data_IF_821773831022
#
_entry.id   IF_821773831022
#
_cell.length_a   1.000
_cell.length_b   1.000
_cell.length_c   1.000
_cell.angle_alpha   90.00
_cell.angle_beta   90.00
_cell.angle_gamma   90.00
#
_symmetry.space_group_name_H-M   'P 1'
#
loop_
_entity.id
_entity.type
_entity.pdbx_description
1 polymer ?
2 non-polymer ?
3 non-polymer ?
4 water ?
#
# COMPACT_ATOMS: atom_id res chain seq x y z
N UNK A 1 0.34 -16.63 14.46
CA UNK A 1 1.13 -15.41 14.36
C UNK A 1 2.24 -15.48 15.43
N UNK A 2 1.89 -15.24 16.70
CA UNK A 2 2.88 -15.11 17.77
C UNK A 2 3.27 -16.47 18.34
N UNK A 3 4.58 -16.75 18.39
CA UNK A 3 5.14 -17.96 18.98
C UNK A 3 6.16 -17.61 20.05
N UNK A 4 6.48 -18.60 20.88
CA UNK A 4 7.43 -18.48 21.99
C UNK A 4 8.38 -19.66 21.93
N UNK A 5 9.65 -19.41 22.29
CA UNK A 5 10.69 -20.42 22.30
C UNK A 5 10.64 -21.26 23.57
N UNK A 6 10.59 -22.60 23.41
CA UNK A 6 10.49 -23.50 24.57
C UNK A 6 11.84 -23.92 25.11
N UNK A 7 12.87 -23.90 24.27
CA UNK A 7 14.21 -24.37 24.61
C UNK A 7 15.22 -23.38 24.04
N UNK A 8 16.34 -23.21 24.73
CA UNK A 8 17.45 -22.43 24.18
C UNK A 8 18.03 -23.13 22.95
N UNK A 9 18.52 -22.31 22.00
CA UNK A 9 18.94 -22.83 20.69
C UNK A 9 19.98 -21.90 20.05
N UNK A 10 21.25 -22.33 20.08
CA UNK A 10 22.28 -21.88 19.15
C UNK A 10 22.07 -22.30 17.72
N UNK A 11 22.31 -21.33 16.83
CA UNK A 11 22.22 -21.51 15.39
C UNK A 11 23.23 -22.53 14.91
N UNK A 12 22.74 -23.50 14.13
CA UNK A 12 23.51 -24.53 13.45
C UNK A 12 23.81 -24.04 12.06
N UNK A 13 22.73 -24.06 11.29
CA UNK A 13 22.76 -24.10 9.86
C UNK A 13 23.13 -22.72 9.37
N UNK A 14 22.91 -22.52 8.09
CA UNK A 14 23.20 -21.26 7.46
C UNK A 14 22.01 -20.31 7.53
N UNK A 15 20.79 -20.86 7.63
CA UNK A 15 19.56 -20.11 7.47
C UNK A 15 18.81 -19.84 8.78
N UNK A 16 19.38 -20.21 9.93
CA UNK A 16 18.63 -20.12 11.17
C UNK A 16 19.21 -19.05 12.09
N UNK A 17 18.37 -18.55 12.99
CA UNK A 17 18.84 -17.65 14.04
C UNK A 17 18.78 -18.32 15.41
N UNK A 18 19.57 -17.75 16.33
CA UNK A 18 19.71 -18.21 17.70
C UNK A 18 18.73 -17.48 18.62
N UNK A 19 18.40 -18.14 19.72
CA UNK A 19 17.44 -17.56 20.67
C UNK A 19 17.51 -18.30 21.99
N UNK A 20 17.02 -17.61 23.02
CA UNK A 20 16.83 -18.14 24.35
C UNK A 20 15.37 -18.52 24.53
N UNK A 21 15.12 -19.53 25.38
CA UNK A 21 13.75 -19.92 25.66
C UNK A 21 13.02 -18.74 26.26
N UNK A 22 11.79 -18.52 25.83
CA UNK A 22 11.01 -17.39 26.28
C UNK A 22 11.00 -16.23 25.30
N UNK A 23 11.97 -16.17 24.38
CA UNK A 23 11.91 -15.17 23.32
C UNK A 23 10.68 -15.42 22.46
N UNK A 24 10.09 -14.33 22.01
CA UNK A 24 8.94 -14.39 21.14
C UNK A 24 9.36 -14.29 19.67
N UNK A 25 8.54 -14.89 18.81
CA UNK A 25 8.71 -14.82 17.38
C UNK A 25 7.34 -14.61 16.79
N UNK A 26 7.32 -13.89 15.68
CA UNK A 26 6.13 -13.74 14.85
C UNK A 26 6.41 -14.46 13.53
N UNK A 27 5.52 -15.39 13.20
CA UNK A 27 5.78 -16.43 12.19
C UNK A 27 5.31 -15.96 10.82
N UNK A 28 6.16 -16.16 9.80
CA UNK A 28 5.85 -15.79 8.43
C UNK A 28 5.23 -16.96 7.67
N UNK A 29 5.96 -18.06 7.57
CA UNK A 29 5.34 -19.28 7.07
C UNK A 29 6.10 -20.48 7.61
N UNK A 30 5.48 -21.64 7.50
CA UNK A 30 6.17 -22.88 7.78
C UNK A 30 7.08 -23.23 6.61
N UNK A 31 7.71 -24.40 6.71
CA UNK A 31 8.32 -25.01 5.54
C UNK A 31 7.97 -26.49 5.57
N UNK A 32 8.85 -27.31 6.14
CA UNK A 32 8.58 -28.73 6.29
C UNK A 32 7.59 -28.95 7.43
N UNK A 33 7.53 -30.16 8.00
CA UNK A 33 6.70 -30.41 9.16
C UNK A 33 7.39 -29.91 10.41
N UNK A 34 8.36 -29.03 10.19
CA UNK A 34 9.24 -28.50 11.22
C UNK A 34 9.48 -27.06 10.79
N UNK A 35 10.75 -26.62 10.68
CA UNK A 35 11.15 -25.26 10.25
C UNK A 35 10.06 -24.22 10.06
N UNK A 36 10.14 -23.11 10.76
CA UNK A 36 9.38 -21.92 10.43
C UNK A 36 10.33 -20.81 9.99
N UNK A 37 9.83 -19.95 9.11
CA UNK A 37 10.39 -18.64 8.84
C UNK A 37 9.70 -17.62 9.74
N UNK A 38 10.49 -16.81 10.45
CA UNK A 38 9.93 -15.95 11.50
C UNK A 38 10.75 -14.67 11.66
N UNK A 39 10.21 -13.75 12.47
CA UNK A 39 10.92 -12.56 12.91
C UNK A 39 11.04 -12.58 14.42
N UNK A 40 12.27 -12.47 14.92
CA UNK A 40 12.49 -12.27 16.35
C UNK A 40 11.95 -10.93 16.80
N UNK A 41 11.08 -10.93 17.82
CA UNK A 41 10.75 -9.65 18.41
C UNK A 41 11.96 -9.07 19.13
N UNK A 42 12.89 -9.92 19.57
CA UNK A 42 14.02 -9.39 20.34
C UNK A 42 14.99 -8.61 19.45
N UNK A 43 15.18 -9.03 18.20
CA UNK A 43 16.18 -8.42 17.34
C UNK A 43 15.64 -7.96 16.00
N UNK A 44 14.36 -8.22 15.69
CA UNK A 44 13.82 -7.89 14.39
C UNK A 44 14.45 -8.65 13.23
N UNK A 45 15.24 -9.67 13.51
CA UNK A 45 15.85 -10.45 12.43
C UNK A 45 14.89 -11.50 11.88
N UNK A 46 14.95 -11.70 10.57
CA UNK A 46 14.15 -12.70 9.87
C UNK A 46 15.00 -13.93 9.61
N UNK A 47 14.46 -15.10 9.93
CA UNK A 47 15.21 -16.30 9.65
C UNK A 47 14.41 -17.52 10.06
N UNK A 48 15.09 -18.66 10.03
CA UNK A 48 14.44 -19.94 10.25
C UNK A 48 14.62 -20.37 11.70
N UNK A 49 13.53 -20.81 12.33
CA UNK A 49 13.58 -21.43 13.65
C UNK A 49 13.06 -22.85 13.51
N UNK A 50 13.57 -23.83 14.27
CA UNK A 50 13.07 -25.21 14.12
C UNK A 50 11.81 -25.43 14.92
N UNK A 51 10.86 -26.15 14.34
CA UNK A 51 9.59 -26.30 15.04
C UNK A 51 9.74 -27.08 16.36
N UNK A 52 10.80 -27.89 16.52
CA UNK A 52 10.98 -28.55 17.81
C UNK A 52 11.25 -27.58 18.96
N UNK A 53 11.49 -26.30 18.70
CA UNK A 53 11.89 -25.41 19.78
C UNK A 53 10.84 -24.36 20.11
N UNK A 54 9.71 -24.36 19.40
CA UNK A 54 8.87 -23.19 19.31
C UNK A 54 7.41 -23.67 19.37
N UNK A 55 6.53 -22.82 19.89
CA UNK A 55 5.13 -23.18 20.05
C UNK A 55 4.29 -21.93 19.95
N UNK A 56 3.01 -22.06 19.55
CA UNK A 56 2.15 -20.87 19.43
C UNK A 56 1.62 -20.40 20.78
N UNK A 57 1.46 -19.07 20.90
CA UNK A 57 0.95 -18.46 22.12
C UNK A 57 -0.56 -18.27 22.01
N UNK A 58 -1.00 -17.26 21.26
CA UNK A 58 -2.38 -16.87 21.17
C UNK A 58 -2.60 -15.48 20.59
N UNK A 59 -1.66 -15.05 19.74
CA UNK A 59 -1.76 -13.77 19.03
C UNK A 59 -2.43 -13.87 17.67
N UNK A 65 -7.88 -14.14 11.38
CA UNK A 65 -9.19 -14.31 10.78
C UNK A 65 -9.16 -14.11 9.29
N UNK A 66 -9.04 -12.85 8.88
CA UNK A 66 -8.85 -12.51 7.48
C UNK A 66 -7.39 -12.13 7.25
N UNK A 67 -7.00 -12.16 5.97
CA UNK A 67 -5.66 -11.69 5.63
C UNK A 67 -5.44 -10.25 6.08
N UNK A 68 -6.50 -9.43 6.12
CA UNK A 68 -6.28 -8.00 6.33
C UNK A 68 -5.98 -7.66 7.79
N UNK A 69 -6.66 -8.30 8.76
CA UNK A 69 -6.21 -8.09 10.14
C UNK A 69 -4.83 -8.66 10.34
N UNK A 70 -4.53 -9.76 9.66
CA UNK A 70 -3.22 -10.39 9.83
C UNK A 70 -2.06 -9.52 9.31
N UNK A 71 -2.21 -8.86 8.14
CA UNK A 71 -1.22 -7.84 7.75
C UNK A 71 -1.11 -6.75 8.81
N UNK A 72 -2.26 -6.21 9.25
CA UNK A 72 -2.24 -5.17 10.27
C UNK A 72 -1.59 -5.66 11.56
N UNK A 73 -1.86 -6.91 11.94
CA UNK A 73 -1.29 -7.43 13.18
C UNK A 73 0.21 -7.57 13.05
N UNK A 74 0.70 -8.04 11.88
CA UNK A 74 2.13 -8.17 11.68
C UNK A 74 2.82 -6.82 11.85
N UNK A 75 2.27 -5.77 11.21
CA UNK A 75 2.85 -4.44 11.28
C UNK A 75 2.97 -3.97 12.73
N UNK A 76 1.92 -4.18 13.53
CA UNK A 76 1.89 -3.67 14.89
C UNK A 76 2.84 -4.44 15.80
N UNK A 77 3.19 -5.67 15.44
CA UNK A 77 4.16 -6.45 16.19
C UNK A 77 5.59 -6.14 15.75
N UNK A 78 5.81 -5.95 14.45
CA UNK A 78 7.15 -5.94 13.88
C UNK A 78 7.66 -4.52 13.60
N UNK A 79 6.81 -3.59 13.15
CA UNK A 79 7.30 -2.29 12.70
C UNK A 79 7.39 -1.27 13.83
N UNK A 80 8.38 -0.37 13.74
CA UNK A 80 8.46 0.81 14.60
C UNK A 80 7.30 1.76 14.34
N UNK A 81 6.39 1.97 15.29
CA UNK A 81 5.29 2.91 15.06
C UNK A 81 5.81 4.31 14.79
N UNK A 82 5.02 5.08 14.05
CA UNK A 82 5.32 6.45 13.66
C UNK A 82 6.47 6.57 12.69
N UNK A 83 6.90 5.47 12.07
CA UNK A 83 8.00 5.43 11.11
C UNK A 83 7.48 4.79 9.82
N UNK A 84 6.94 5.60 8.90
CA UNK A 84 6.34 5.04 7.66
C UNK A 84 7.22 4.07 6.91
N UNK A 85 8.53 4.35 6.82
CA UNK A 85 9.43 3.44 6.11
C UNK A 85 9.38 2.05 6.74
N UNK A 86 9.40 2.00 8.07
CA UNK A 86 9.27 0.76 8.80
C UNK A 86 7.96 0.04 8.46
N UNK A 87 6.84 0.78 8.45
CA UNK A 87 5.56 0.12 8.17
C UNK A 87 5.56 -0.47 6.77
N UNK A 88 6.03 0.28 5.76
CA UNK A 88 6.16 -0.26 4.42
C UNK A 88 7.00 -1.52 4.37
N UNK A 89 8.10 -1.55 5.10
CA UNK A 89 8.93 -2.74 5.05
C UNK A 89 8.22 -3.94 5.69
N UNK A 90 7.40 -3.69 6.73
CA UNK A 90 6.66 -4.77 7.38
C UNK A 90 5.62 -5.38 6.43
N UNK A 91 4.82 -4.53 5.78
CA UNK A 91 3.81 -5.02 4.85
C UNK A 91 4.47 -5.77 3.69
N UNK A 92 5.54 -5.17 3.13
CA UNK A 92 6.37 -5.82 2.13
C UNK A 92 6.84 -7.19 2.60
N UNK A 93 7.40 -7.26 3.82
CA UNK A 93 7.89 -8.52 4.39
C UNK A 93 6.79 -9.56 4.48
N UNK A 94 5.65 -9.20 5.08
CA UNK A 94 4.58 -10.17 5.24
C UNK A 94 4.00 -10.58 3.90
N UNK A 95 3.84 -9.63 2.99
CA UNK A 95 3.25 -9.98 1.70
C UNK A 95 4.24 -10.67 0.78
N UNK A 96 5.53 -10.66 1.10
CA UNK A 96 6.50 -11.46 0.35
C UNK A 96 6.53 -12.91 0.83
N UNK A 97 6.62 -13.13 2.14
CA UNK A 97 6.92 -14.45 2.66
C UNK A 97 5.73 -15.15 3.30
N UNK A 98 4.73 -14.41 3.75
CA UNK A 98 3.60 -15.00 4.45
C UNK A 98 2.37 -15.13 3.57
N UNK A 99 2.01 -14.08 2.83
CA UNK A 99 0.74 -14.09 2.11
C UNK A 99 0.77 -13.00 1.07
N UNK A 100 0.58 -13.37 -0.20
CA UNK A 100 0.39 -12.37 -1.24
C UNK A 100 -0.78 -11.46 -0.93
N UNK A 101 -0.60 -10.15 -1.17
CA UNK A 101 -1.70 -9.18 -1.13
C UNK A 101 -1.50 -8.14 -2.23
N UNK A 102 -2.62 -7.59 -2.72
CA UNK A 102 -2.66 -6.78 -3.94
C UNK A 102 -2.19 -5.34 -3.76
N UNK A 103 -1.45 -5.03 -2.70
CA UNK A 103 -0.76 -3.75 -2.65
C UNK A 103 0.11 -3.60 -3.89
N UNK A 104 0.27 -2.36 -4.37
CA UNK A 104 1.43 -2.08 -5.20
C UNK A 104 2.65 -2.45 -4.38
N UNK A 105 3.61 -3.13 -4.97
CA UNK A 105 4.71 -3.68 -4.18
C UNK A 105 5.74 -2.62 -3.84
N UNK A 106 6.91 -3.10 -3.37
CA UNK A 106 8.06 -2.20 -3.29
C UNK A 106 8.51 -1.74 -4.66
N UNK A 107 8.33 -2.58 -5.68
CA UNK A 107 8.81 -2.31 -7.04
C UNK A 107 8.11 -1.11 -7.68
N UNK A 108 6.81 -1.27 -7.97
CA UNK A 108 5.99 -0.16 -8.41
C UNK A 108 6.00 0.99 -7.42
N UNK A 109 6.28 0.73 -6.14
CA UNK A 109 6.44 1.81 -5.19
C UNK A 109 7.69 2.65 -5.39
N UNK A 110 8.72 2.08 -6.01
CA UNK A 110 9.84 2.91 -6.46
C UNK A 110 9.34 3.93 -7.47
N UNK A 111 8.50 3.51 -8.41
CA UNK A 111 7.98 4.43 -9.44
C UNK A 111 7.23 5.58 -8.77
N UNK A 112 6.26 5.25 -7.90
CA UNK A 112 5.48 6.28 -7.23
C UNK A 112 6.37 7.26 -6.48
N UNK A 113 7.39 6.73 -5.79
CA UNK A 113 8.29 7.62 -5.06
C UNK A 113 8.94 8.62 -6.00
N UNK A 114 9.31 8.17 -7.20
CA UNK A 114 9.93 9.06 -8.18
C UNK A 114 8.92 10.07 -8.70
N UNK A 115 7.72 9.61 -9.09
CA UNK A 115 6.64 10.50 -9.53
C UNK A 115 6.23 11.46 -8.42
N UNK A 116 5.96 10.93 -7.20
CA UNK A 116 5.60 11.82 -6.09
C UNK A 116 6.67 12.88 -5.91
N UNK A 117 7.94 12.47 -5.95
CA UNK A 117 9.05 13.40 -5.75
C UNK A 117 9.15 14.39 -6.90
N UNK A 118 8.99 13.91 -8.14
CA UNK A 118 9.12 14.76 -9.31
C UNK A 118 8.09 15.87 -9.33
N UNK A 119 6.87 15.59 -8.83
CA UNK A 119 5.75 16.50 -9.00
C UNK A 119 5.21 17.12 -7.71
N UNK A 120 5.83 16.86 -6.53
CA UNK A 120 5.48 17.51 -5.27
C UNK A 120 4.00 17.87 -5.14
N UNK A 121 3.09 16.92 -5.27
CA UNK A 121 1.66 17.28 -5.25
C UNK A 121 1.29 17.88 -3.90
N UNK A 122 0.49 18.95 -3.94
CA UNK A 122 -0.07 19.51 -2.71
C UNK A 122 -1.34 18.78 -2.29
N UNK A 123 -1.95 18.02 -3.19
CA UNK A 123 -3.21 17.35 -2.95
C UNK A 123 -3.28 16.17 -3.89
N UNK A 124 -3.47 14.98 -3.32
CA UNK A 124 -3.48 13.72 -4.06
C UNK A 124 -4.80 13.01 -3.76
N UNK A 125 -5.33 12.32 -4.76
CA UNK A 125 -6.49 11.46 -4.60
C UNK A 125 -6.08 10.05 -4.96
N UNK A 126 -6.15 9.16 -3.98
CA UNK A 126 -5.98 7.74 -4.20
C UNK A 126 -7.35 7.11 -4.37
N UNK A 127 -7.47 6.27 -5.38
CA UNK A 127 -8.68 5.48 -5.63
C UNK A 127 -8.32 4.04 -5.30
N UNK A 128 -8.66 3.62 -4.08
CA UNK A 128 -8.41 2.26 -3.64
C UNK A 128 -7.38 2.11 -2.53
N UNK A 129 -7.82 2.22 -1.28
CA UNK A 129 -6.87 2.21 -0.17
C UNK A 129 -6.41 0.80 0.17
N UNK A 130 -7.35 -0.14 0.27
CA UNK A 130 -7.12 -1.52 0.65
C UNK A 130 -6.55 -1.56 2.07
N UNK A 131 -5.29 -1.99 2.22
CA UNK A 131 -4.74 -2.08 3.57
C UNK A 131 -3.97 -0.83 3.97
N UNK A 132 -3.97 0.20 3.13
CA UNK A 132 -3.29 1.43 3.46
C UNK A 132 -1.85 1.48 3.02
N UNK A 133 -1.34 0.44 2.36
CA UNK A 133 0.05 0.44 1.92
C UNK A 133 0.39 1.69 1.12
N UNK A 134 -0.29 1.89 -0.02
CA UNK A 134 0.11 3.00 -0.90
C UNK A 134 -0.18 4.36 -0.28
N UNK A 135 -1.25 4.49 0.50
CA UNK A 135 -1.48 5.76 1.19
C UNK A 135 -0.25 6.14 2.01
N UNK A 136 0.32 5.17 2.74
CA UNK A 136 1.49 5.48 3.55
C UNK A 136 2.68 5.83 2.65
N UNK A 137 2.88 5.00 1.62
CA UNK A 137 3.95 5.18 0.64
C UNK A 137 3.97 6.61 0.06
N UNK A 138 2.80 7.15 -0.30
CA UNK A 138 2.74 8.52 -0.82
C UNK A 138 2.81 9.58 0.26
N UNK A 139 2.02 9.43 1.33
CA UNK A 139 1.94 10.48 2.35
C UNK A 139 3.28 10.69 3.04
N UNK A 140 4.08 9.64 3.21
CA UNK A 140 5.42 9.81 3.78
C UNK A 140 6.29 10.74 2.95
N UNK A 141 5.91 11.05 1.71
CA UNK A 141 6.73 11.87 0.84
C UNK A 141 6.14 13.24 0.56
N UNK A 142 4.90 13.53 0.97
CA UNK A 142 4.31 14.85 0.82
C UNK A 142 5.07 15.89 1.64
N UNK A 143 5.20 17.07 1.06
CA UNK A 143 5.63 18.25 1.77
C UNK A 143 4.70 18.54 2.94
N UNK A 144 5.22 19.17 4.01
CA UNK A 144 4.35 19.59 5.12
C UNK A 144 3.16 20.41 4.63
N UNK A 145 2.01 20.16 5.23
CA UNK A 145 0.80 20.85 4.81
C UNK A 145 0.07 20.15 3.69
N UNK A 146 0.81 19.44 2.84
CA UNK A 146 0.20 18.73 1.71
C UNK A 146 -0.71 17.59 2.20
N UNK A 147 -1.74 17.30 1.42
CA UNK A 147 -2.86 16.47 1.80
C UNK A 147 -3.00 15.27 0.88
N UNK A 148 -3.40 14.13 1.44
CA UNK A 148 -3.80 12.97 0.65
C UNK A 148 -5.25 12.61 0.97
N UNK A 149 -6.02 12.28 -0.08
CA UNK A 149 -7.40 11.83 0.07
C UNK A 149 -7.52 10.48 -0.60
N UNK A 150 -7.89 9.44 0.15
CA UNK A 150 -8.06 8.11 -0.43
C UNK A 150 -9.52 7.69 -0.37
N UNK A 151 -9.95 6.94 -1.39
CA UNK A 151 -11.35 6.54 -1.54
C UNK A 151 -11.42 5.03 -1.52
N UNK A 152 -12.24 4.47 -0.63
CA UNK A 152 -12.32 3.04 -0.39
C UNK A 152 -13.77 2.63 -0.22
N UNK A 153 -14.26 1.68 -1.04
CA UNK A 153 -15.68 1.29 -0.99
C UNK A 153 -15.88 0.63 0.35
N UNK A 154 -15.42 -0.61 0.41
CA UNK A 154 -15.31 -1.53 1.52
C UNK A 154 -15.04 -0.84 2.84
N UNK A 155 -16.01 -0.81 3.75
CA UNK A 155 -15.76 -0.24 5.08
C UNK A 155 -14.74 -1.05 5.86
N UNK A 156 -14.62 -2.34 5.55
CA UNK A 156 -13.63 -3.16 6.24
C UNK A 156 -12.21 -2.73 5.89
N UNK A 157 -11.92 -2.61 4.58
CA UNK A 157 -10.62 -2.11 4.16
C UNK A 157 -10.36 -0.71 4.71
N UNK A 158 -11.41 0.10 4.84
CA UNK A 158 -11.26 1.45 5.38
C UNK A 158 -10.84 1.42 6.84
N UNK A 159 -11.43 0.53 7.63
CA UNK A 159 -11.09 0.46 9.06
C UNK A 159 -9.63 0.08 9.25
N UNK A 160 -9.11 -0.81 8.40
CA UNK A 160 -7.71 -1.23 8.50
C UNK A 160 -6.80 -0.09 8.07
N UNK A 161 -7.14 0.56 6.96
CA UNK A 161 -6.34 1.66 6.46
C UNK A 161 -6.19 2.71 7.55
N UNK A 162 -7.25 2.96 8.31
CA UNK A 162 -7.21 3.97 9.37
C UNK A 162 -6.22 3.57 10.47
N UNK A 163 -6.28 2.31 10.92
CA UNK A 163 -5.32 1.84 11.91
C UNK A 163 -3.91 1.86 11.35
N UNK A 164 -3.74 1.39 10.12
CA UNK A 164 -2.42 1.39 9.50
C UNK A 164 -1.83 2.79 9.42
N UNK A 165 -2.65 3.80 9.11
CA UNK A 165 -2.15 5.19 9.12
C UNK A 165 -1.85 5.65 10.54
N UNK A 166 -2.79 5.41 11.47
CA UNK A 166 -2.53 5.71 12.88
C UNK A 166 -1.18 5.13 13.30
N UNK A 167 -0.89 3.90 12.89
CA UNK A 167 0.36 3.30 13.31
C UNK A 167 1.54 4.04 12.71
N UNK A 168 1.44 4.38 11.40
CA UNK A 168 2.53 5.05 10.70
C UNK A 168 2.71 6.49 11.13
N UNK A 169 1.76 7.06 11.87
CA UNK A 169 1.83 8.44 12.26
C UNK A 169 1.37 9.39 11.18
N UNK A 170 0.83 8.86 10.09
CA UNK A 170 0.43 9.64 8.92
C UNK A 170 -1.04 9.98 8.92
N UNK A 171 -1.78 9.66 10.00
CA UNK A 171 -3.21 9.93 9.98
C UNK A 171 -3.52 11.41 9.85
N UNK A 172 -2.61 12.30 10.29
CA UNK A 172 -2.89 13.73 10.33
C UNK A 172 -2.82 14.39 8.95
N UNK A 173 -2.17 13.75 7.97
CA UNK A 173 -2.12 14.29 6.62
C UNK A 173 -2.81 13.40 5.59
N UNK A 174 -3.73 12.55 6.02
CA UNK A 174 -4.52 11.70 5.14
C UNK A 174 -5.96 11.72 5.63
N UNK A 175 -6.89 11.42 4.73
CA UNK A 175 -8.32 11.41 5.02
C UNK A 175 -8.95 10.35 4.14
N UNK A 176 -9.40 9.24 4.76
CA UNK A 176 -10.09 8.18 4.03
C UNK A 176 -11.53 8.60 3.79
N UNK A 177 -12.03 8.29 2.60
CA UNK A 177 -13.39 8.59 2.19
C UNK A 177 -14.09 7.28 1.92
N UNK A 178 -15.27 7.11 2.54
CA UNK A 178 -15.99 5.83 2.57
C UNK A 178 -17.00 5.80 1.42
N UNK A 179 -16.72 5.03 0.39
CA UNK A 179 -17.70 4.88 -0.67
C UNK A 179 -17.04 4.52 -1.99
N UNK A 180 -17.88 4.33 -2.99
CA UNK A 180 -17.36 4.08 -4.32
C UNK A 180 -16.87 5.40 -4.92
N UNK A 181 -16.07 5.29 -5.97
CA UNK A 181 -15.53 6.46 -6.62
C UNK A 181 -16.63 7.35 -7.20
N UNK A 182 -17.51 6.76 -8.04
CA UNK A 182 -18.54 7.52 -8.74
C UNK A 182 -19.49 8.27 -7.80
N UNK A 183 -19.62 7.84 -6.56
CA UNK A 183 -20.38 8.48 -5.49
C UNK A 183 -19.66 9.68 -4.93
N UNK A 184 -18.33 9.52 -4.76
CA UNK A 184 -17.50 10.43 -3.96
C UNK A 184 -16.85 11.52 -4.80
N UNK A 185 -16.43 11.16 -6.02
CA UNK A 185 -15.79 12.12 -6.92
C UNK A 185 -16.67 13.35 -7.17
N UNK A 186 -17.95 13.21 -7.53
CA UNK A 186 -18.80 14.42 -7.60
C UNK A 186 -18.91 15.19 -6.28
N UNK A 187 -18.78 14.52 -5.13
CA UNK A 187 -18.89 15.17 -3.83
C UNK A 187 -17.66 16.01 -3.49
N UNK A 188 -16.64 15.99 -4.35
CA UNK A 188 -15.32 16.47 -3.96
C UNK A 188 -15.28 17.99 -3.81
N UNK A 189 -15.57 18.71 -4.90
CA UNK A 189 -15.58 20.16 -4.76
C UNK A 189 -16.65 20.60 -3.77
N UNK A 190 -17.86 20.04 -3.91
CA UNK A 190 -18.94 20.24 -2.95
C UNK A 190 -18.47 20.13 -1.50
N UNK A 191 -18.22 18.90 -1.07
CA UNK A 191 -18.32 18.58 0.34
C UNK A 191 -16.95 18.63 1.02
N UNK A 192 -15.86 18.51 0.26
CA UNK A 192 -14.48 18.53 0.75
C UNK A 192 -13.69 19.55 -0.07
N UNK A 193 -13.70 20.81 0.38
CA UNK A 193 -13.36 21.96 -0.45
C UNK A 193 -12.07 21.81 -1.26
N UNK A 194 -12.11 21.07 -2.37
CA UNK A 194 -10.98 20.96 -3.29
C UNK A 194 -11.30 21.79 -4.53
N UNK A 195 -10.31 22.54 -5.00
CA UNK A 195 -10.42 23.19 -6.30
C UNK A 195 -10.08 22.18 -7.38
N UNK A 196 -8.79 22.02 -7.63
CA UNK A 196 -8.28 20.98 -8.50
C UNK A 196 -7.35 20.06 -7.73
N UNK A 197 -7.14 18.89 -8.34
CA UNK A 197 -6.27 17.84 -7.89
C UNK A 197 -4.94 17.88 -8.63
N UNK A 198 -3.84 17.89 -7.86
CA UNK A 198 -2.49 17.83 -8.41
C UNK A 198 -2.14 16.44 -8.94
N UNK A 199 -2.74 15.40 -8.37
CA UNK A 199 -2.36 14.02 -8.68
C UNK A 199 -3.46 13.06 -8.23
N UNK A 200 -3.61 11.99 -9.00
CA UNK A 200 -4.61 10.95 -8.75
C UNK A 200 -3.95 9.59 -8.94
N UNK A 201 -4.13 8.71 -7.98
CA UNK A 201 -3.61 7.35 -8.09
C UNK A 201 -4.75 6.38 -8.34
N UNK A 202 -4.54 5.46 -9.28
CA UNK A 202 -5.56 4.57 -9.81
C UNK A 202 -5.15 3.12 -9.53
N UNK A 203 -5.66 2.51 -8.45
CA UNK A 203 -5.41 1.10 -8.16
C UNK A 203 -6.65 0.42 -7.58
N UNK A 204 -7.83 0.84 -8.03
CA UNK A 204 -9.09 0.33 -7.49
C UNK A 204 -9.59 -0.64 -8.56
N UNK A 205 -10.88 -0.90 -8.76
CA UNK A 205 -11.20 -2.00 -9.68
C UNK A 205 -10.96 -1.60 -11.14
N UNK A 206 -10.38 -2.54 -11.90
CA UNK A 206 -9.69 -2.19 -13.15
C UNK A 206 -10.63 -1.59 -14.18
N UNK A 207 -11.92 -1.95 -14.14
CA UNK A 207 -12.83 -1.43 -15.16
C UNK A 207 -13.20 0.04 -14.89
N UNK A 208 -13.23 0.46 -13.63
CA UNK A 208 -13.65 1.80 -13.25
C UNK A 208 -12.60 2.86 -13.56
N UNK A 209 -11.50 2.51 -14.24
CA UNK A 209 -10.49 3.48 -14.62
C UNK A 209 -10.95 4.46 -15.70
N UNK A 210 -12.05 4.18 -16.39
CA UNK A 210 -12.53 5.10 -17.42
C UNK A 210 -13.71 5.95 -16.96
N UNK A 211 -14.74 5.37 -16.32
CA UNK A 211 -15.80 6.23 -15.78
C UNK A 211 -15.23 7.33 -14.92
N UNK A 212 -14.33 6.94 -14.02
CA UNK A 212 -13.79 7.86 -13.01
C UNK A 212 -12.90 8.91 -13.63
N UNK A 213 -12.09 8.52 -14.61
CA UNK A 213 -11.29 9.50 -15.34
C UNK A 213 -12.19 10.53 -16.01
N UNK A 214 -13.11 10.04 -16.86
CA UNK A 214 -14.05 10.93 -17.51
C UNK A 214 -14.88 11.71 -16.50
N UNK A 215 -15.27 11.07 -15.40
CA UNK A 215 -16.03 11.76 -14.37
C UNK A 215 -15.25 12.91 -13.77
N UNK A 216 -13.96 12.67 -13.47
CA UNK A 216 -13.14 13.69 -12.80
C UNK A 216 -12.90 14.87 -13.73
N UNK A 217 -12.60 14.57 -14.98
CA UNK A 217 -12.55 15.57 -16.03
C UNK A 217 -13.82 16.43 -16.01
N UNK A 218 -14.93 15.80 -16.36
CA UNK A 218 -16.28 16.38 -16.37
C UNK A 218 -16.67 17.00 -15.03
N UNK A 219 -15.91 16.73 -13.97
CA UNK A 219 -16.13 17.38 -12.69
C UNK A 219 -15.23 18.60 -12.49
N UNK A 220 -14.32 18.87 -13.44
CA UNK A 220 -13.39 19.96 -13.37
C UNK A 220 -12.17 19.76 -12.50
N UNK A 221 -12.09 18.63 -11.78
CA UNK A 221 -11.06 18.44 -10.77
C UNK A 221 -9.67 18.35 -11.38
N UNK A 222 -9.58 17.94 -12.64
CA UNK A 222 -8.33 17.92 -13.38
C UNK A 222 -7.95 19.33 -13.83
N UNK A 223 -6.68 19.69 -13.64
CA UNK A 223 -6.19 20.89 -14.27
C UNK A 223 -5.10 20.51 -15.27
N UNK A 224 -4.70 21.47 -16.09
CA UNK A 224 -3.56 21.27 -16.96
C UNK A 224 -2.34 21.00 -16.09
N UNK A 225 -1.78 19.79 -16.20
CA UNK A 225 -0.60 19.41 -15.45
C UNK A 225 -0.87 18.40 -14.35
N UNK A 226 -2.14 18.20 -13.97
CA UNK A 226 -2.53 17.12 -13.07
C UNK A 226 -2.03 15.77 -13.58
N UNK A 227 -1.35 15.03 -12.71
CA UNK A 227 -0.69 13.79 -13.08
C UNK A 227 -1.59 12.62 -12.71
N UNK A 228 -1.84 11.73 -13.66
CA UNK A 228 -2.62 10.52 -13.44
C UNK A 228 -1.67 9.34 -13.46
N UNK A 229 -1.63 8.60 -12.36
CA UNK A 229 -0.79 7.42 -12.23
C UNK A 229 -1.72 6.23 -12.04
N UNK A 230 -1.58 5.23 -12.91
CA UNK A 230 -2.49 4.07 -12.98
C UNK A 230 -1.71 2.77 -12.77
N UNK A 231 -1.98 2.09 -11.66
CA UNK A 231 -1.45 0.75 -11.40
C UNK A 231 -2.25 -0.30 -12.15
N UNK A 232 -1.57 -1.41 -12.44
CA UNK A 232 -2.20 -2.59 -13.03
C UNK A 232 -2.76 -2.28 -14.42
N UNK A 233 -2.10 -1.37 -15.15
CA UNK A 233 -2.14 -1.51 -16.61
C UNK A 233 -1.27 -2.72 -16.94
N UNK A 234 -1.42 -3.23 -18.16
CA UNK A 234 -0.73 -4.46 -18.56
C UNK A 234 -1.30 -5.64 -17.77
N UNK A 235 -0.69 -6.00 -16.64
CA UNK A 235 -1.17 -7.13 -15.79
C UNK A 235 -2.46 -6.66 -15.13
N UNK A 236 -3.24 -7.51 -14.45
CA UNK A 236 -4.66 -7.59 -14.76
C UNK A 236 -4.98 -7.16 -16.18
N UNK A 237 -5.04 -5.85 -16.41
CA UNK A 237 -5.27 -5.28 -17.73
C UNK A 237 -6.26 -4.13 -17.71
N UNK A 238 -5.82 -2.96 -18.09
CA UNK A 238 -6.74 -1.84 -18.22
C UNK A 238 -6.80 -1.40 -19.66
N UNK A 239 -7.54 -2.09 -20.49
CA UNK A 239 -7.34 -1.98 -21.93
C UNK A 239 -8.03 -0.77 -22.55
N UNK A 240 -9.21 -0.43 -22.03
CA UNK A 240 -9.81 0.74 -22.67
C UNK A 240 -9.29 2.02 -22.04
N UNK A 241 -8.82 1.96 -20.79
CA UNK A 241 -8.16 3.13 -20.23
C UNK A 241 -6.91 3.40 -21.04
N UNK A 242 -6.04 2.40 -21.14
CA UNK A 242 -4.75 2.56 -21.76
C UNK A 242 -4.88 2.86 -23.25
N UNK A 243 -6.12 2.93 -23.76
CA UNK A 243 -6.39 3.36 -25.13
C UNK A 243 -6.99 4.76 -25.20
N UNK A 244 -8.07 5.00 -24.46
CA UNK A 244 -8.59 6.35 -24.27
C UNK A 244 -7.46 7.37 -24.12
N UNK A 245 -6.53 7.10 -23.22
CA UNK A 245 -5.63 8.13 -22.71
C UNK A 245 -4.44 8.34 -23.64
N UNK A 246 -3.89 7.26 -24.21
CA UNK A 246 -2.74 7.34 -25.09
C UNK A 246 -3.09 7.86 -26.48
N UNK A 247 -4.37 7.97 -26.82
CA UNK A 247 -4.75 8.51 -28.11
C UNK A 247 -5.46 9.84 -28.00
N UNK A 248 -5.83 10.23 -26.79
CA UNK A 248 -6.46 11.52 -26.56
C UNK A 248 -5.39 12.59 -26.45
N UNK A 249 -5.57 13.69 -27.20
CA UNK A 249 -4.72 14.86 -27.09
C UNK A 249 -4.81 15.54 -25.74
N UNK A 250 -5.81 15.16 -24.92
CA UNK A 250 -5.97 15.67 -23.56
C UNK A 250 -5.05 14.99 -22.55
N UNK A 251 -4.17 14.09 -22.99
CA UNK A 251 -3.25 13.42 -22.08
C UNK A 251 -1.93 13.16 -22.81
N UNK A 252 -0.83 13.51 -22.16
CA UNK A 252 0.47 12.98 -22.55
C UNK A 252 0.85 11.85 -21.59
N UNK A 253 1.01 10.64 -22.15
CA UNK A 253 1.24 9.42 -21.41
C UNK A 253 2.72 9.06 -21.34
N UNK A 254 3.09 8.37 -20.27
CA UNK A 254 4.45 7.89 -20.17
C UNK A 254 4.41 6.52 -19.51
N UNK A 255 5.14 5.53 -20.02
CA UNK A 255 4.99 4.18 -19.42
C UNK A 255 6.22 3.73 -18.65
N UNK A 256 6.01 3.06 -17.51
CA UNK A 256 7.11 2.60 -16.63
C UNK A 256 6.90 1.14 -16.24
N UNK A 257 7.94 0.32 -16.26
CA UNK A 257 7.95 -1.11 -15.97
C UNK A 257 8.76 -1.45 -14.72
N UNK A 258 8.45 -2.62 -14.17
CA UNK A 258 9.20 -3.35 -13.14
C UNK A 258 8.43 -4.63 -12.87
N UNK A 266 5.67 -8.36 -17.65
CA UNK A 266 6.19 -7.22 -16.91
C UNK A 266 5.06 -6.22 -16.66
N UNK A 267 4.74 -6.00 -15.38
CA UNK A 267 3.67 -5.07 -15.05
C UNK A 267 4.18 -3.63 -15.20
N UNK A 268 3.27 -2.67 -15.08
CA UNK A 268 3.68 -1.28 -15.26
C UNK A 268 2.69 -0.26 -14.76
N UNK A 269 3.20 0.96 -14.62
CA UNK A 269 2.42 2.14 -14.28
C UNK A 269 2.33 3.02 -15.52
N UNK A 270 1.18 3.64 -15.75
CA UNK A 270 1.05 4.63 -16.81
C UNK A 270 0.91 6.02 -16.19
N UNK A 271 1.85 6.90 -16.52
CA UNK A 271 1.75 8.31 -16.16
C UNK A 271 0.99 9.05 -17.26
N UNK A 272 -0.09 9.74 -16.87
CA UNK A 272 -0.96 10.44 -17.80
C UNK A 272 -1.11 11.87 -17.31
N UNK A 273 -0.34 12.79 -17.90
CA UNK A 273 -0.37 14.19 -17.49
C UNK A 273 -1.46 14.88 -18.31
N UNK A 274 -2.51 15.38 -17.65
CA UNK A 274 -3.65 16.01 -18.33
C UNK A 274 -3.25 17.33 -18.98
N UNK A 275 -3.41 17.44 -20.31
CA UNK A 275 -2.94 18.66 -20.95
C UNK A 275 -4.07 19.63 -21.25
N UNK A 276 -5.30 19.29 -20.89
CA UNK A 276 -6.42 20.19 -20.95
C UNK A 276 -7.55 19.58 -21.75
N UNK A 277 -8.71 20.27 -21.78
CA UNK A 277 -9.84 19.88 -22.63
C UNK A 277 -9.66 20.28 -24.09
#
# INVERSE_FOLDING_TARGET
MLFVALYDYEARTEDDLSFHKGEKFVILRSSEGDWWLAVSLTTGEQGYIPSNYVAPVGGSGGSGGTKEQRILEFVQLVAKPGDPQSVLEAIDQYCTYAEWAMNVGDAKGQIMDAVIREYSPSLVLELGAYCGYSAVRMARLLQPGARLLTMEINPDCAAITQQMLNFAGLQDKVTILNGASQDLIPQLKKKYDVDTLDMVFLDHWKDRYLPDTLLLEKCGLLRKGTVLLADNVIVPGTPDFLAYVRGSSSFECTHYSSYLEYMKVVDGLEKAIYQGPGENLYFQSAGHHHHHH
#
